data_IF_406141315322
#
_entry.id   IF_406141315322
#
_cell.length_a   1.000
_cell.length_b   1.000
_cell.length_c   1.000
_cell.angle_alpha   90.00
_cell.angle_beta   90.00
_cell.angle_gamma   90.00
#
_symmetry.space_group_name_H-M   'P 1'
#
loop_
_entity.id
_entity.type
_entity.pdbx_description
1 polymer ?
#
# COMPACT_ATOMS: atom_id res chain seq x y z
N UNK A 1 26.90 -32.14 -11.54
CA UNK A 1 26.02 -30.85 -11.02
C UNK A 1 25.37 -30.18 -11.22
N UNK A 2 24.16 -30.68 -10.70
CA UNK A 2 23.06 -29.43 -10.75
C UNK A 2 23.12 -28.09 -10.04
N UNK A 3 23.48 -27.61 -10.81
CA UNK A 3 22.28 -26.21 -9.77
C UNK A 3 21.10 -25.99 -9.77
N UNK A 4 20.85 -26.97 -8.85
CA UNK A 4 19.05 -27.01 -8.93
C UNK A 4 18.63 -25.50 -8.09
N UNK A 5 18.52 -24.97 -9.23
CA UNK A 5 17.61 -23.66 -8.90
C UNK A 5 16.53 -23.48 -7.92
N UNK A 6 16.59 -23.38 -6.53
CA UNK A 6 16.00 -23.20 -6.02
C UNK A 6 15.12 -22.18 -5.98
N UNK A 7 14.03 -22.32 -6.48
CA UNK A 7 12.98 -21.56 -6.81
C UNK A 7 12.64 -20.74 -6.10
N UNK A 8 13.00 -19.31 -5.20
CA UNK A 8 12.18 -18.82 -4.06
C UNK A 8 10.62 -18.96 -4.00
N UNK A 9 10.19 -19.26 -2.35
CA UNK A 9 8.71 -19.61 -2.47
C UNK A 9 8.15 -18.32 -3.08
N UNK A 10 7.12 -18.96 -3.60
CA UNK A 10 6.39 -17.63 -4.49
C UNK A 10 5.92 -16.80 -4.02
N UNK A 11 5.60 -16.97 -2.45
CA UNK A 11 5.11 -15.86 -1.51
C UNK A 11 6.33 -14.78 -1.34
N UNK A 12 7.31 -14.80 -1.32
CA UNK A 12 8.85 -14.22 -1.42
C UNK A 12 8.57 -12.96 -2.14
N UNK A 13 8.63 -13.52 -3.52
CA UNK A 13 8.14 -12.78 -4.81
C UNK A 13 7.20 -11.91 -5.05
N UNK A 14 5.99 -12.22 -4.69
CA UNK A 14 4.85 -11.39 -4.16
C UNK A 14 5.30 -10.27 -2.89
N UNK A 15 6.02 -10.79 -2.20
CA UNK A 15 5.89 -9.61 -1.10
C UNK A 15 7.09 -8.72 -1.21
N UNK A 16 8.12 -8.99 -2.29
CA UNK A 16 8.98 -7.52 -2.84
C UNK A 16 8.26 -7.13 -4.01
N UNK A 17 7.21 -7.53 -4.42
CA UNK A 17 6.48 -6.89 -5.41
C UNK A 17 5.45 -6.24 -4.61
N UNK A 18 5.07 -6.53 -3.94
CA UNK A 18 3.79 -5.46 -3.02
C UNK A 18 4.53 -3.97 -2.60
N UNK A 19 5.68 -4.72 -1.94
CA UNK A 19 6.58 -3.20 -1.37
C UNK A 19 7.33 -2.26 -1.91
N UNK A 20 7.63 -2.75 -3.50
CA UNK A 20 7.96 -2.28 -4.49
C UNK A 20 6.66 -1.38 -4.97
N UNK A 21 5.58 -2.14 -5.35
CA UNK A 21 4.73 -1.11 -5.50
C UNK A 21 4.09 0.01 -4.92
N UNK A 22 3.88 -0.89 -3.54
CA UNK A 22 3.79 0.01 -2.51
C UNK A 22 4.14 1.37 -2.28
N UNK A 23 5.47 1.52 -2.47
CA UNK A 23 6.62 2.13 -2.16
C UNK A 23 6.50 3.16 -3.71
N UNK A 24 6.48 2.65 -4.70
CA UNK A 24 5.78 3.83 -6.08
C UNK A 24 4.75 4.32 -5.76
N UNK A 25 3.45 3.59 -5.56
CA UNK A 25 2.45 4.21 -4.93
C UNK A 25 2.08 5.53 -4.34
N UNK A 26 2.99 5.05 -3.15
CA UNK A 26 2.73 6.50 -1.75
C UNK A 26 3.56 7.24 -2.29
N UNK A 27 4.82 6.74 -2.80
CA UNK A 27 5.50 8.55 -3.66
C UNK A 27 4.86 9.19 -4.50
N UNK A 28 4.29 8.26 -5.43
CA UNK A 28 3.43 9.37 -6.65
C UNK A 28 2.26 9.80 -5.92
N UNK A 29 1.70 9.38 -4.80
CA UNK A 29 0.64 9.91 -4.16
C UNK A 29 0.94 11.38 -3.07
N UNK A 30 2.20 11.44 -2.71
CA UNK A 30 2.59 12.25 -1.84
C UNK A 30 3.12 13.23 -3.12
N UNK A 31 3.77 12.93 -3.78
CA UNK A 31 4.21 14.17 -4.79
C UNK A 31 2.96 14.63 -5.81
N UNK A 32 1.79 14.12 -5.85
CA UNK A 32 0.21 14.64 -6.17
C UNK A 32 -0.13 15.70 -4.97
N UNK A 33 -0.13 14.99 -3.67
CA UNK A 33 -0.70 15.95 -2.39
C UNK A 33 0.18 17.38 -2.71
N UNK A 34 1.68 17.01 -2.54
CA UNK A 34 2.77 18.25 -2.55
C UNK A 34 2.67 19.10 -4.03
N UNK A 35 2.11 18.54 -5.08
CA UNK A 35 1.94 19.47 -6.05
C UNK A 35 0.60 20.79 -6.16
N UNK A 36 -0.17 19.60 -5.48
CA UNK A 36 -1.92 20.75 -5.38
C UNK A 36 -1.98 21.34 -4.02
N UNK A 37 -1.08 21.09 -3.12
CA UNK A 37 -0.93 22.18 -1.98
C UNK A 37 -0.03 22.99 -1.64
N UNK A 38 1.18 22.70 -2.90
CA UNK A 38 2.49 23.61 -2.90
C UNK A 38 2.07 24.67 -4.11
N UNK A 39 2.14 23.64 -5.39
CA UNK A 39 2.70 24.19 -6.42
C UNK A 39 0.86 24.42 -7.49
N UNK A 40 0.31 23.96 -7.21
CA UNK A 40 -0.75 24.13 -8.38
C UNK A 40 -2.35 24.30 -7.26
N UNK A 41 -1.90 25.12 -5.96
CA UNK A 41 -2.81 25.55 -5.40
C UNK A 41 -4.14 26.44 -5.86
N UNK A 42 -3.74 27.02 -6.36
CA UNK A 42 -4.95 27.56 -7.27
C UNK A 42 -6.12 26.60 -8.23
N UNK A 43 -5.46 25.27 -8.30
CA UNK A 43 -6.53 24.60 -9.40
C UNK A 43 -6.92 23.49 -8.32
N UNK A 44 -6.32 23.50 -7.19
CA UNK A 44 -6.85 22.62 -6.37
C UNK A 44 -8.63 23.25 -5.65
N UNK A 45 -9.82 22.21 -5.27
CA UNK A 45 -10.62 22.64 -5.06
C UNK A 45 -10.53 22.86 -3.29
N UNK A 46 -10.78 23.64 -2.61
CA UNK A 46 -10.69 24.02 -0.99
C UNK A 46 -11.94 24.06 -0.54
N UNK A 47 -12.87 23.22 -0.02
CA UNK A 47 -14.04 23.24 0.92
C UNK A 47 -13.75 24.34 2.19
N UNK A 48 -12.73 24.38 2.72
CA UNK A 48 -12.61 24.78 3.69
C UNK A 48 -11.54 24.02 5.08
N UNK A 49 -10.49 25.10 5.47
CA UNK A 49 -10.08 24.26 6.58
C UNK A 49 -10.13 23.09 7.64
N UNK A 50 -11.78 23.22 7.74
CA UNK A 50 -12.23 21.88 8.71
C UNK A 50 -12.64 20.76 8.12
N UNK A 51 -12.72 20.97 6.64
CA UNK A 51 -12.65 19.73 6.12
C UNK A 51 -11.74 19.41 5.36
N UNK A 52 -10.69 20.24 5.00
CA UNK A 52 -9.34 19.88 4.03
C UNK A 52 -8.55 19.43 4.82
N UNK A 53 -7.92 19.86 5.65
CA UNK A 53 -6.96 19.79 6.89
C UNK A 53 -7.22 18.32 6.63
N UNK A 54 -8.26 17.40 7.72
CA UNK A 54 -8.31 16.58 8.37
C UNK A 54 -8.27 15.10 7.04
N UNK A 55 -8.94 15.64 5.68
CA UNK A 55 -8.56 14.76 4.56
C UNK A 55 -7.68 14.38 4.19
N UNK A 56 -7.26 15.77 3.97
CA UNK A 56 -5.54 15.73 3.80
C UNK A 56 -4.19 15.09 4.57
N UNK A 57 -4.62 15.19 5.70
CA UNK A 57 -3.36 14.58 6.69
C UNK A 57 -4.22 13.21 6.53
N UNK A 58 -5.41 12.40 6.51
CA UNK A 58 -5.23 11.36 7.04
C UNK A 58 -5.02 10.21 5.51
N UNK A 59 -4.86 11.34 4.19
CA UNK A 59 -4.52 10.83 3.31
C UNK A 59 -3.20 10.62 2.96
N UNK A 60 -2.24 12.01 3.80
CA UNK A 60 -0.86 11.79 4.22
C UNK A 60 -0.27 10.45 5.13
N UNK A 61 -1.18 10.18 5.94
CA UNK A 61 -0.94 9.29 6.70
C UNK A 61 -0.67 7.67 5.92
N UNK A 62 -2.30 7.89 5.49
CA UNK A 62 -2.23 6.39 4.38
C UNK A 62 -1.14 5.94 3.76
N UNK A 63 -0.24 7.55 2.92
CA UNK A 63 0.80 7.42 2.28
C UNK A 63 1.99 6.92 2.72
N UNK A 64 2.19 7.56 3.86
CA UNK A 64 3.05 7.42 4.82
C UNK A 64 3.47 5.39 5.20
N UNK A 65 2.31 5.17 5.76
CA UNK A 65 2.06 3.78 5.65
C UNK A 65 2.44 3.00 5.05
N UNK A 66 2.21 2.57 3.88
CA UNK A 66 2.12 2.24 2.51
C UNK A 66 3.66 2.65 1.80
N UNK A 67 4.51 3.95 1.91
CA UNK A 67 6.11 3.67 2.15
C UNK A 67 6.58 3.33 3.14
N UNK A 68 5.89 2.82 4.49
CA UNK A 68 6.66 2.38 5.58
C UNK A 68 6.81 0.89 5.38
N UNK A 69 5.55 0.49 5.05
CA UNK A 69 5.37 -1.14 4.43
C UNK A 69 6.88 -1.49 3.36
N UNK A 70 6.72 -0.12 2.50
CA UNK A 70 7.67 -0.79 1.29
C UNK A 70 8.71 -1.14 0.98
N UNK A 71 9.77 0.45 2.39
CA UNK A 71 11.18 0.56 2.51
C UNK A 71 11.42 0.22 3.77
N UNK A 72 10.56 0.50 5.14
CA UNK A 72 11.36 0.13 6.18
C UNK A 72 12.09 -1.51 6.40
N UNK A 73 13.22 -1.57 6.58
CA UNK A 73 13.62 -2.99 6.89
C UNK A 73 13.83 -3.69 8.10
N UNK A 74 13.58 -3.14 8.98
CA UNK A 74 13.44 -3.30 10.42
C UNK A 74 12.13 -3.70 10.90
N UNK A 75 11.00 -3.60 10.42
CA UNK A 75 9.22 -3.67 11.00
C UNK A 75 9.46 -5.31 10.43
N UNK A 76 9.26 -6.03 11.96
CA UNK A 76 8.53 -7.45 12.18
C UNK A 76 7.85 -7.74 10.83
N UNK A 77 7.60 -8.64 10.45
CA UNK A 77 6.79 -9.24 9.08
C UNK A 77 5.63 -8.78 9.17
N UNK A 78 4.67 -9.50 9.95
CA UNK A 78 3.43 -9.74 10.98
C UNK A 78 2.64 -7.82 10.71
N UNK A 79 3.91 -6.78 11.46
CA UNK A 79 3.39 -5.68 11.66
C UNK A 79 3.84 -4.76 10.03
N UNK A 80 4.64 -5.39 9.30
CA UNK A 80 4.67 -4.57 8.06
C UNK A 80 3.35 -4.90 7.22
N UNK A 81 2.79 -6.08 7.27
CA UNK A 81 2.10 -6.23 6.68
C UNK A 81 1.00 -5.92 7.23
N UNK A 82 0.38 -5.13 8.27
CA UNK A 82 -0.67 -5.06 8.90
C UNK A 82 -0.46 -3.36 8.52
N UNK A 83 0.68 -2.85 8.46
CA UNK A 83 0.61 -0.99 7.93
C UNK A 83 0.29 -1.09 6.67
N UNK A 84 1.06 -2.36 5.47
CA UNK A 84 0.42 -2.12 4.19
C UNK A 84 -0.81 -2.38 4.38
N UNK A 85 -1.95 -3.06 4.84
CA UNK A 85 -3.72 -3.16 4.92
C UNK A 85 -4.05 -2.29 5.65
N UNK A 86 -3.14 -1.31 6.56
CA UNK A 86 -4.21 -0.08 6.86
C UNK A 86 -3.85 1.13 6.06
N UNK A 87 -2.89 0.94 5.18
CA UNK A 87 -2.31 1.97 5.03
C UNK A 87 -3.71 2.08 3.67
N UNK A 88 -3.73 1.05 3.06
CA UNK A 88 -4.59 0.61 1.97
C UNK A 88 -6.28 1.36 2.25
N UNK A 89 -6.39 0.46 3.71
CA UNK A 89 -7.97 0.89 4.36
C UNK A 89 -8.13 2.55 4.08
N UNK A 90 -6.87 2.69 4.57
CA UNK A 90 -7.53 4.65 4.67
C UNK A 90 -7.52 5.18 3.42
N UNK A 91 -6.46 4.70 2.50
CA UNK A 91 -6.62 5.20 1.34
C UNK A 91 -8.34 4.74 0.33
N UNK A 92 -8.65 3.84 0.68
CA UNK A 92 -9.71 3.59 0.12
C UNK A 92 -10.73 4.23 0.91
N UNK A 93 -10.87 4.98 2.56
CA UNK A 93 -12.04 5.28 2.93
C UNK A 93 -11.53 6.74 2.49
N UNK A 94 -10.26 7.43 2.08
CA UNK A 94 -10.36 8.80 2.04
C UNK A 94 -10.64 8.81 0.56
N UNK A 95 -10.34 7.89 -0.35
CA UNK A 95 -10.97 8.04 -1.59
C UNK A 95 -12.32 8.38 -1.63
N UNK A 96 -13.12 7.11 -1.25
CA UNK A 96 -14.67 7.21 -0.98
C UNK A 96 -15.49 8.38 -0.52
N UNK A 97 -14.50 9.01 0.08
CA UNK A 97 -15.00 10.31 0.75
C UNK A 97 -14.70 11.03 -0.40
N UNK A 98 -13.34 11.64 -0.96
CA UNK A 98 -12.72 12.63 -1.71
C UNK A 98 -13.54 12.58 -2.43
N UNK A 99 -14.00 11.43 -3.52
CA UNK A 99 -14.62 11.37 -5.25
C UNK A 99 -15.53 12.27 -5.23
N UNK A 100 -17.07 12.25 -4.49
CA UNK A 100 -18.08 12.78 -4.46
C UNK A 100 -17.86 14.17 -3.59
N UNK A 101 -17.26 14.58 -2.70
CA UNK A 101 -17.07 15.79 -2.07
C UNK A 101 -16.30 16.99 -3.12
N UNK A 102 -15.32 16.35 -3.67
CA UNK A 102 -14.12 17.18 -4.81
C UNK A 102 -14.22 16.82 -5.98
N UNK A 103 -15.79 16.07 -6.44
CA UNK A 103 -16.00 15.78 -7.86
C UNK A 103 -14.62 15.50 -8.57
N UNK A 104 -13.27 14.30 -7.77
CA UNK A 104 -12.08 14.23 -8.46
C UNK A 104 -12.22 12.62 -8.21
N UNK A 105 -12.35 12.69 -9.95
CA UNK A 105 -12.96 11.36 -10.91
C UNK A 105 -11.47 10.28 -11.14
N UNK A 106 -10.45 11.37 -10.90
CA UNK A 106 -9.14 10.49 -10.84
C UNK A 106 -8.86 9.51 -9.24
N UNK A 107 -9.68 9.54 -8.65
CA UNK A 107 -9.89 9.29 -7.45
C UNK A 107 -9.62 7.69 -7.29
N UNK A 108 -10.75 7.23 -7.97
CA UNK A 108 -10.79 5.76 -9.22
C UNK A 108 -9.77 5.56 -9.01
N UNK A 109 -8.73 5.63 -10.10
CA UNK A 109 -7.40 5.04 -10.63
C UNK A 109 -6.46 4.98 -9.58
N UNK A 110 -6.80 6.02 -8.48
CA UNK A 110 -5.98 5.51 -6.92
C UNK A 110 -6.50 4.43 -6.02
N UNK A 111 -7.88 4.70 -6.24
CA UNK A 111 -8.13 2.92 -5.45
C UNK A 111 -8.26 1.96 -6.12
N UNK A 112 -8.16 1.91 -7.44
CA UNK A 112 -8.11 0.61 -8.24
C UNK A 112 -6.48 0.29 -8.16
N UNK A 113 -5.51 1.00 -8.10
CA UNK A 113 -3.94 0.90 -7.54
C UNK A 113 -3.72 0.51 -5.87
N UNK A 114 -4.94 1.13 -5.39
CA UNK A 114 -4.80 0.65 -4.37
C UNK A 114 -5.56 -0.67 -3.82
N UNK A 115 -6.36 -1.15 -4.84
CA UNK A 115 -6.70 -2.78 -5.08
C UNK A 115 -5.92 -3.97 -5.52
N UNK A 116 -5.16 -3.51 -6.33
CA UNK A 116 -3.62 -3.81 -7.00
C UNK A 116 -3.17 -4.19 -5.95
N UNK A 117 -2.48 -3.26 -4.80
CA UNK A 117 -1.53 -3.12 -3.22
C UNK A 117 -2.34 -4.83 -2.85
N UNK A 118 -3.67 -4.54 -2.60
CA UNK A 118 -4.02 -5.77 -1.59
C UNK A 118 -4.70 -6.74 -2.21
N UNK A 119 -4.63 -7.08 -3.18
CA UNK A 119 -4.23 -8.26 -3.41
C UNK A 119 -3.06 -9.10 -3.56
N UNK A 120 -1.77 -7.85 -3.85
CA UNK A 120 -0.50 -8.61 -3.87
C UNK A 120 -0.33 -9.34 -2.25
N UNK A 121 -0.93 -8.30 -1.66
CA UNK A 121 -0.89 -8.23 0.10
C UNK A 121 -1.48 -9.54 0.43
N UNK A 122 -2.45 -10.05 -0.10
CA UNK A 122 -3.21 -10.85 0.09
C UNK A 122 -3.01 -12.15 -0.52
N UNK A 123 -2.46 -12.34 -1.71
CA UNK A 123 -1.62 -13.42 -2.47
C UNK A 123 -0.06 -13.90 -1.51
N UNK A 124 0.72 -12.64 -1.27
CA UNK A 124 1.82 -12.78 -0.39
C UNK A 124 1.71 -13.60 1.17
N UNK A 125 0.52 -13.08 1.99
CA UNK A 125 0.40 -13.70 3.08
C UNK A 125 -0.13 -14.84 2.89
N UNK A 126 -0.86 -15.51 2.33
CA UNK A 126 -1.47 -17.01 1.39
C UNK A 126 -0.10 -17.90 1.04
N UNK A 127 1.00 -16.98 0.19
CA UNK A 127 2.15 -17.75 0.05
C UNK A 127 3.07 -18.33 1.03
N UNK A 128 3.05 -16.83 2.10
CA UNK A 128 4.02 -17.19 3.43
C UNK A 128 3.37 -18.54 4.22
N UNK A 129 1.88 -18.47 4.72
CA UNK A 129 1.28 -19.44 5.34
C UNK A 129 1.07 -20.91 4.82
N UNK A 130 1.23 -21.24 3.66
CA UNK A 130 1.34 -22.28 2.89
C UNK A 130 3.06 -22.82 2.91
N UNK A 131 3.63 -22.34 3.37
CA UNK A 131 5.57 -22.19 3.29
C UNK A 131 5.16 -23.40 4.72
N UNK A 132 5.48 -22.73 5.53
CA UNK A 132 5.34 -22.41 7.23
C UNK A 132 4.76 -23.78 7.61
N UNK A 133 3.37 -24.45 6.95
CA UNK A 133 2.75 -25.39 7.46
C UNK A 133 3.47 -26.64 6.26
N UNK A 134 3.96 -26.60 5.22
CA UNK A 134 4.81 -27.41 4.96
C UNK A 134 6.04 -27.86 5.61
N UNK A 135 7.00 -26.72 5.93
CA UNK A 135 7.91 -27.23 6.94
C UNK A 135 7.58 -27.76 8.33
N UNK A 136 6.99 -27.45 8.87
CA UNK A 136 6.26 -28.04 10.13
C UNK A 136 6.01 -29.77 10.04
N UNK A 137 4.97 -30.32 8.67
CA UNK A 137 4.90 -31.29 8.66
C UNK A 137 6.23 -32.34 8.23
N UNK A 138 7.17 -31.31 7.85
CA UNK A 138 8.48 -31.86 6.91
C UNK A 138 9.25 -32.91 8.38
N UNK A 139 9.54 -31.41 9.41
CA UNK A 139 10.11 -31.62 10.56
C UNK A 139 9.68 -32.37 11.68
N UNK A 140 7.64 -32.92 11.54
CA UNK A 140 8.00 -33.77 12.31
C UNK A 140 7.20 -34.84 11.34
N UNK A 141 7.94 -35.79 10.49
CA UNK A 141 7.95 -36.93 9.80
C UNK A 141 9.70 -37.42 10.59
#
# INVERSE_FOLDING_TARGET
MDKAGVAAPRGRGLLTAARVFAAALALFQLAGVFFFTVLAREEAIWLGPLIDVPIVGLMVVGMLLKLAFGVWPRLLPERRIALGLAGVALGFATNLVKIPLYDEPEGVLLMAADAVLLVLLLLATRGLGSSARRDRAVAAA
#
